data_IF_438346564916
#
_entry.id   IF_438346564916
#
_cell.length_a   1.000
_cell.length_b   1.000
_cell.length_c   1.000
_cell.angle_alpha   90.00
_cell.angle_beta   90.00
_cell.angle_gamma   90.00
#
_symmetry.space_group_name_H-M   'P 1'
#
loop_
_entity.id
_entity.type
_entity.pdbx_description
1 polymer ?
#
# COMPACT_ATOMS: atom_id res chain seq x y z
N UNK A 1 16.03 38.32 -23.50
CA UNK A 1 14.26 37.81 -23.19
C UNK A 1 13.62 37.39 -24.25
N UNK A 2 13.98 37.94 -25.58
CA UNK A 2 13.10 37.64 -26.72
C UNK A 2 13.18 36.27 -27.09
N UNK A 3 14.43 35.89 -27.12
CA UNK A 3 15.07 34.17 -27.15
C UNK A 3 14.07 33.06 -26.25
N UNK A 4 14.53 33.40 -25.27
CA UNK A 4 13.80 32.60 -24.43
C UNK A 4 11.89 32.51 -24.14
N UNK A 5 11.18 33.92 -24.75
CA UNK A 5 10.40 33.89 -25.01
C UNK A 5 9.96 32.33 -26.29
N UNK A 6 10.82 32.71 -27.15
CA UNK A 6 10.43 31.85 -28.27
C UNK A 6 10.89 30.50 -27.84
N UNK A 7 11.78 30.35 -27.27
CA UNK A 7 12.43 29.04 -26.76
C UNK A 7 11.12 28.48 -26.30
N UNK A 8 10.37 29.25 -25.51
CA UNK A 8 8.80 28.72 -24.00
C UNK A 8 7.83 28.21 -25.65
N UNK A 9 7.49 29.16 -26.05
CA UNK A 9 6.58 29.00 -27.10
C UNK A 9 6.89 27.73 -28.20
N UNK A 10 8.05 27.37 -28.70
CA UNK A 10 8.75 26.11 -28.87
C UNK A 10 8.38 24.74 -28.63
N UNK A 11 8.57 25.31 -27.50
CA UNK A 11 8.69 23.83 -26.57
C UNK A 11 7.52 23.37 -26.47
N UNK A 12 6.35 24.78 -25.88
CA UNK A 12 4.85 24.58 -25.49
C UNK A 12 4.13 23.63 -26.90
N UNK A 13 4.68 24.07 -27.91
CA UNK A 13 4.25 23.54 -29.47
C UNK A 13 4.73 22.19 -29.50
N UNK A 14 5.76 21.67 -28.90
CA UNK A 14 6.98 20.68 -28.81
C UNK A 14 5.48 19.62 -28.05
N UNK A 15 5.86 20.19 -26.96
CA UNK A 15 4.62 19.53 -25.75
C UNK A 15 3.40 19.25 -26.53
N UNK A 16 2.66 19.93 -26.93
CA UNK A 16 1.31 19.58 -27.73
C UNK A 16 1.13 18.82 -28.45
N UNK A 17 2.39 19.18 -29.15
CA UNK A 17 1.74 17.86 -30.75
C UNK A 17 2.76 16.62 -29.80
N UNK A 18 3.15 16.22 -29.33
CA UNK A 18 3.46 15.04 -28.68
C UNK A 18 2.25 14.79 -27.62
N UNK A 19 2.00 15.27 -26.81
CA UNK A 19 0.74 14.92 -26.22
C UNK A 19 -0.91 14.26 -27.12
N UNK A 20 -0.79 15.39 -27.73
CA UNK A 20 -1.76 15.02 -28.99
C UNK A 20 -1.91 14.19 -29.78
N UNK A 21 -0.35 13.64 -30.43
CA UNK A 21 -0.16 12.35 -31.03
C UNK A 21 -0.23 11.20 -29.94
N UNK A 22 0.41 11.85 -28.64
CA UNK A 22 0.52 10.34 -27.66
C UNK A 22 -1.43 10.07 -27.49
N UNK A 23 -2.03 10.93 -27.14
CA UNK A 23 -3.81 10.57 -26.92
C UNK A 23 -4.41 9.94 -28.17
N UNK A 24 -4.13 10.61 -29.41
CA UNK A 24 -4.57 9.49 -30.60
C UNK A 24 -3.97 8.25 -30.55
N UNK A 25 -2.49 7.90 -29.97
CA UNK A 25 -2.41 6.54 -30.17
C UNK A 25 -2.97 5.89 -29.05
N UNK A 26 -2.97 6.26 -28.03
CA UNK A 26 -3.71 5.83 -27.00
C UNK A 26 -5.28 5.43 -26.99
N UNK A 27 -5.74 6.18 -27.82
CA UNK A 27 -7.57 6.47 -27.89
C UNK A 27 -7.28 5.11 -28.96
N UNK A 28 -6.45 5.12 -30.02
CA UNK A 28 -6.36 4.17 -31.41
C UNK A 28 -6.46 2.60 -30.66
N UNK A 29 -5.48 2.64 -29.61
CA UNK A 29 -4.81 1.11 -28.81
C UNK A 29 -6.13 0.68 -27.45
N UNK A 30 -6.82 1.95 -27.51
CA UNK A 30 -7.64 1.54 -26.54
C UNK A 30 -9.29 0.93 -27.03
N UNK A 31 -9.64 1.08 -28.92
CA UNK A 31 -10.47 0.61 -29.59
C UNK A 31 -9.92 -0.46 -30.72
N UNK A 32 -10.17 -0.45 -31.67
CA UNK A 32 -9.55 -1.74 -32.37
C UNK A 32 -8.21 -1.36 -33.20
N UNK A 33 -7.21 -0.65 -32.59
CA UNK A 33 -6.26 0.43 -32.92
C UNK A 33 -5.90 0.71 -34.61
N UNK A 34 -5.38 -0.26 -35.72
CA UNK A 34 -5.83 0.46 -37.26
C UNK A 34 -7.67 0.38 -37.36
N UNK A 35 -7.63 -1.24 -37.25
CA UNK A 35 -8.99 -2.00 -37.94
C UNK A 35 -10.42 -1.22 -37.49
N UNK A 36 -11.24 -0.98 -38.27
CA UNK A 36 -12.50 -1.15 -37.33
C UNK A 36 -13.14 -2.14 -36.42
N UNK A 37 -13.72 -1.91 -35.00
CA UNK A 37 -14.20 -3.25 -34.53
C UNK A 37 -15.45 -3.88 -35.41
N UNK A 38 -16.51 -3.32 -36.32
CA UNK A 38 -17.33 -3.68 -36.63
C UNK A 38 -16.87 -4.64 -38.03
N UNK A 39 -15.95 -3.76 -38.80
CA UNK A 39 -15.32 -4.99 -39.65
C UNK A 39 -14.14 -6.20 -39.09
N UNK A 40 -13.76 -6.33 -38.08
CA UNK A 40 -13.15 -7.67 -37.08
C UNK A 40 -14.02 -8.55 -36.96
N UNK A 41 -15.34 -8.29 -36.49
CA UNK A 41 -16.81 -8.76 -36.46
C UNK A 41 -17.40 -9.42 -37.74
N UNK A 42 -17.57 -8.48 -38.88
CA UNK A 42 -17.89 -8.89 -40.18
C UNK A 42 -19.31 -8.68 -39.73
N UNK A 43 -19.58 -7.35 -38.94
CA UNK A 43 -21.00 -6.90 -38.69
C UNK A 43 -20.80 -5.47 -38.78
N UNK A 44 -22.76 -4.66 -39.97
CA UNK A 44 -22.49 -3.22 -39.90
C UNK A 44 -22.65 -2.72 -38.63
N UNK A 45 -22.73 -1.47 -38.63
CA UNK A 45 -22.57 -0.41 -37.32
C UNK A 45 -24.00 -0.69 -36.95
N UNK A 46 -25.29 -0.92 -37.85
CA UNK A 46 -26.93 -0.88 -37.44
C UNK A 46 -27.25 -2.01 -36.34
N UNK A 47 -26.16 -2.94 -36.29
CA UNK A 47 -26.32 -4.33 -35.61
C UNK A 47 -27.36 -4.25 -34.38
N UNK A 48 -27.85 -5.13 -33.80
CA UNK A 48 -28.35 -5.25 -32.33
C UNK A 48 -27.27 -5.87 -31.50
N UNK A 49 -27.12 -5.91 -30.39
CA UNK A 49 -26.29 -6.66 -29.09
C UNK A 49 -26.56 -8.38 -29.12
N UNK A 50 -27.70 -8.60 -29.78
CA UNK A 50 -27.73 -9.67 -30.47
C UNK A 50 -27.00 -10.52 -31.01
N UNK A 51 -27.35 -9.90 -32.38
CA UNK A 51 -25.84 -10.12 -33.28
C UNK A 51 -24.67 -10.20 -33.07
N UNK A 52 -24.36 -8.91 -32.62
CA UNK A 52 -22.86 -8.96 -32.31
C UNK A 52 -22.39 -9.90 -31.41
N UNK A 53 -22.93 -10.28 -30.17
CA UNK A 53 -22.96 -11.62 -29.69
C UNK A 53 -22.50 -12.63 -30.17
N UNK A 54 -23.51 -12.75 -31.10
CA UNK A 54 -23.98 -14.11 -32.06
C UNK A 54 -22.25 -14.59 -32.91
N UNK A 55 -22.23 -13.01 -34.26
CA UNK A 55 -20.89 -13.21 -34.58
C UNK A 55 -19.82 -13.49 -33.55
N UNK A 56 -19.37 -12.85 -32.31
CA UNK A 56 -18.62 -13.09 -31.58
C UNK A 56 -18.35 -14.82 -31.17
N UNK A 57 -19.14 -15.27 -30.58
CA UNK A 57 -19.39 -16.51 -30.70
C UNK A 57 -18.97 -17.23 -31.84
N UNK A 58 -19.58 -16.78 -32.59
CA UNK A 58 -19.24 -17.62 -34.54
C UNK A 58 -17.64 -17.76 -34.69
N UNK A 59 -17.51 -16.88 -34.79
CA UNK A 59 -15.81 -16.49 -34.94
C UNK A 59 -14.83 -17.04 -33.58
N UNK A 60 -14.79 -16.93 -32.15
CA UNK A 60 -14.31 -18.13 -31.35
C UNK A 60 -14.48 -19.43 -31.53
N UNK A 61 -15.65 -19.69 -32.08
CA UNK A 61 -16.22 -21.05 -32.20
C UNK A 61 -15.09 -21.72 -33.84
N UNK A 62 -14.73 -20.83 -34.42
CA UNK A 62 -13.97 -21.22 -36.09
C UNK A 62 -12.55 -21.38 -35.47
N UNK A 63 -12.17 -20.36 -34.52
CA UNK A 63 -10.48 -20.77 -34.11
C UNK A 63 -9.96 -22.19 -32.84
N UNK A 64 -11.10 -22.63 -32.77
CA UNK A 64 -11.06 -23.72 -32.00
C UNK A 64 -9.90 -24.80 -32.93
N UNK A 65 -10.09 -24.48 -34.33
CA UNK A 65 -9.40 -25.91 -34.60
C UNK A 65 -7.84 -25.23 -35.38
N UNK A 66 -7.49 -23.83 -35.46
CA UNK A 66 -6.29 -22.73 -35.74
C UNK A 66 -6.27 -21.80 -34.76
N UNK A 67 -5.94 -22.18 -34.02
CA UNK A 67 -5.74 -21.02 -32.64
C UNK A 67 -4.34 -19.82 -32.55
N UNK A 68 -4.95 -18.81 -32.83
CA UNK A 68 -4.16 -17.74 -33.31
C UNK A 68 -4.50 -16.77 -32.08
N UNK A 69 -3.25 -16.64 -30.97
CA UNK A 69 -3.72 -15.69 -29.68
C UNK A 69 -3.52 -14.28 -30.33
N UNK A 70 -3.20 -13.57 -30.63
CA UNK A 70 -3.43 -12.44 -31.45
C UNK A 70 -4.74 -12.15 -32.59
N UNK A 71 -4.94 -12.57 -33.20
CA UNK A 71 -6.65 -12.66 -33.80
C UNK A 71 -7.44 -12.62 -32.83
N UNK A 72 -7.49 -13.77 -31.93
CA UNK A 72 -8.09 -13.68 -30.83
C UNK A 72 -8.76 -12.45 -30.05
N UNK A 73 -7.09 -11.73 -29.55
CA UNK A 73 -7.06 -10.60 -28.91
C UNK A 73 -8.00 -9.37 -29.63
N UNK A 74 -8.04 -9.36 -30.77
CA UNK A 74 -8.58 -8.41 -31.63
C UNK A 74 -9.59 -8.40 -31.45
N UNK A 75 -10.23 -9.62 -31.81
CA UNK A 75 -12.16 -10.26 -31.64
C UNK A 75 -12.14 -9.81 -30.59
N UNK A 76 -11.75 -10.43 -29.74
CA UNK A 76 -12.36 -10.08 -27.96
C UNK A 76 -12.10 -8.84 -27.70
N UNK A 77 -11.16 -8.00 -28.15
CA UNK A 77 -11.06 -6.37 -28.22
C UNK A 77 -12.51 -5.70 -28.50
N UNK A 78 -12.59 -5.65 -30.42
CA UNK A 78 -14.00 -5.66 -30.71
C UNK A 78 -15.36 -5.85 -30.19
N UNK A 79 -15.14 -6.73 -29.57
CA UNK A 79 -16.41 -7.38 -28.53
C UNK A 79 -16.26 -6.27 -27.44
N UNK A 80 -15.39 -6.09 -27.23
CA UNK A 80 -15.64 -5.71 -25.59
C UNK A 80 -16.14 -4.07 -25.94
N UNK A 81 -15.40 -3.68 -27.11
CA UNK A 81 -15.99 -2.09 -26.79
C UNK A 81 -17.38 -2.27 -27.42
N UNK A 82 -17.54 -3.22 -28.45
CA UNK A 82 -19.27 -3.04 -28.96
C UNK A 82 -20.06 -3.25 -27.82
N UNK A 83 -19.91 -4.24 -26.92
CA UNK A 83 -21.32 -5.08 -26.08
C UNK A 83 -21.71 -4.34 -25.64
N UNK A 84 -20.92 -3.29 -24.47
CA UNK A 84 -21.44 -2.07 -24.04
C UNK A 84 -22.16 -1.07 -24.56
N UNK A 85 -23.52 -0.67 -24.45
CA UNK A 85 -24.18 0.41 -25.29
C UNK A 85 -23.19 1.89 -24.80
N UNK A 86 -22.81 2.31 -23.84
CA UNK A 86 -22.49 3.50 -23.67
C UNK A 86 -20.57 3.54 -24.36
N UNK A 87 -19.99 2.20 -24.54
CA UNK A 87 -18.83 2.10 -25.10
C UNK A 87 -18.38 2.55 -26.61
N UNK A 88 -19.97 1.45 -27.19
CA UNK A 88 -20.33 1.71 -28.26
C UNK A 88 -20.58 2.83 -28.76
N UNK A 89 -21.58 3.77 -27.71
CA UNK A 89 -21.79 4.87 -28.33
C UNK A 89 -20.36 6.24 -28.64
N UNK A 90 -19.64 6.28 -27.47
CA UNK A 90 -18.15 6.01 -27.92
C UNK A 90 -17.12 6.18 -29.31
N UNK A 91 -17.12 4.67 -29.32
CA UNK A 91 -17.01 4.91 -30.42
C UNK A 91 -17.03 5.00 -31.71
N UNK A 92 -18.71 4.90 -31.87
CA UNK A 92 -19.43 5.07 -33.07
C UNK A 92 -19.53 7.12 -32.79
N UNK A 93 -19.04 8.13 -31.88
CA UNK A 93 -18.71 9.14 -31.79
C UNK A 93 -17.70 9.25 -32.49
N UNK A 94 -16.11 8.77 -32.25
CA UNK A 94 -14.94 8.44 -32.59
C UNK A 94 -14.82 8.62 -33.96
N UNK A 95 -15.78 7.49 -34.68
CA UNK A 95 -15.34 7.26 -36.13
C UNK A 95 -15.96 8.55 -36.71
N UNK A 96 -17.16 9.32 -36.29
CA UNK A 96 -16.99 10.39 -36.96
C UNK A 96 -16.72 11.70 -37.09
N UNK A 97 -15.88 11.43 -35.56
CA UNK A 97 -15.03 12.56 -35.19
C UNK A 97 -14.33 12.47 -34.79
N UNK A 98 -12.97 11.65 -35.48
CA UNK A 98 -11.30 11.47 -34.33
C UNK A 98 -10.82 12.29 -33.87
N UNK A 99 -10.30 13.35 -33.86
CA UNK A 99 -10.09 14.83 -33.90
C UNK A 99 -10.69 15.71 -32.64
N UNK A 100 -11.77 14.61 -32.17
CA UNK A 100 -12.84 15.71 -30.89
C UNK A 100 -12.61 15.52 -30.08
N UNK A 101 -12.03 16.22 -28.98
CA UNK A 101 -11.66 16.50 -27.94
C UNK A 101 -12.61 16.11 -26.84
N UNK A 102 -14.17 15.78 -27.16
CA UNK A 102 -14.89 14.86 -26.63
C UNK A 102 -14.47 13.58 -26.28
N UNK A 103 -13.51 12.90 -27.04
CA UNK A 103 -13.13 11.35 -27.13
C UNK A 103 -12.12 11.30 -26.32
N UNK A 104 -11.45 12.35 -26.39
CA UNK A 104 -10.67 12.17 -25.02
C UNK A 104 -10.92 12.48 -23.67
N UNK A 105 -11.95 12.99 -23.19
CA UNK A 105 -13.35 13.40 -22.34
C UNK A 105 -13.42 12.13 -22.23
N UNK A 106 -14.39 11.06 -22.94
CA UNK A 106 -15.40 10.21 -23.26
C UNK A 106 -14.28 9.03 -22.55
N UNK A 107 -12.93 8.96 -23.20
CA UNK A 107 -12.24 8.10 -22.60
C UNK A 107 -11.33 8.23 -21.30
N UNK A 108 -11.17 9.14 -20.70
CA UNK A 108 -10.49 9.62 -19.66
C UNK A 108 -11.89 9.11 -18.24
N UNK A 109 -13.08 9.58 -18.74
CA UNK A 109 -14.29 9.45 -18.11
C UNK A 109 -14.61 7.91 -17.60
N UNK A 110 -14.55 6.70 -19.10
CA UNK A 110 -14.57 5.58 -18.97
C UNK A 110 -13.24 5.00 -17.60
N UNK A 111 -12.09 5.60 -18.04
CA UNK A 111 -10.96 4.80 -17.15
C UNK A 111 -11.00 5.01 -15.43
N UNK A 112 -11.72 6.41 -15.42
CA UNK A 112 -12.23 7.00 -14.39
C UNK A 112 -13.35 6.37 -13.38
N UNK A 113 -13.81 6.05 -14.36
CA UNK A 113 -15.21 5.11 -13.75
C UNK A 113 -14.67 3.59 -13.57
N UNK A 114 -13.69 3.05 -13.81
CA UNK A 114 -13.40 1.71 -13.82
C UNK A 114 -12.42 1.41 -12.94
N UNK A 115 -11.97 2.40 -12.48
CA UNK A 115 -11.23 3.08 -11.85
C UNK A 115 -11.91 2.89 -10.29
N UNK A 116 -13.18 4.05 -10.29
CA UNK A 116 -13.78 4.20 -8.86
C UNK A 116 -14.59 3.14 -8.32
N UNK A 117 -14.80 2.46 -9.46
CA UNK A 117 -15.69 0.60 -8.90
C UNK A 117 -14.88 -0.19 -8.27
N UNK A 118 -13.00 -0.07 -8.66
CA UNK A 118 -12.40 -0.54 -8.00
C UNK A 118 -11.76 0.03 -6.30
N UNK A 119 -11.73 1.03 -6.56
CA UNK A 119 -11.52 1.94 -5.15
C UNK A 119 -12.91 2.08 -4.07
N UNK A 120 -14.08 1.86 -4.62
CA UNK A 120 -15.27 1.59 -3.90
C UNK A 120 -15.35 0.42 -3.17
N UNK A 121 -14.40 -0.86 -4.01
CA UNK A 121 -14.63 -1.96 -3.85
C UNK A 121 -13.44 -2.19 -2.42
N UNK A 122 -12.33 -1.25 -2.82
CA UNK A 122 -11.38 -1.36 -1.74
C UNK A 122 -12.24 -0.85 -0.66
N UNK A 123 -12.49 0.37 -0.53
CA UNK A 123 -12.95 1.04 0.21
C UNK A 123 -14.17 0.52 1.32
N UNK A 124 -14.92 -0.60 0.32
CA UNK A 124 -15.81 -1.46 1.22
C UNK A 124 -14.99 -2.73 2.31
N UNK A 125 -14.25 -3.36 1.63
CA UNK A 125 -13.50 -4.26 2.20
C UNK A 125 -12.32 -3.16 3.63
N UNK A 126 -11.94 -2.28 3.31
CA UNK A 126 -10.93 -1.56 4.44
C UNK A 126 -12.26 -1.28 5.38
N UNK A 127 -13.74 -0.74 5.13
CA UNK A 127 -14.42 -0.51 6.84
C UNK A 127 -14.57 -2.42 7.04
N UNK A 128 -14.92 -3.33 6.38
CA UNK A 128 -15.01 -4.21 6.89
C UNK A 128 -13.86 -5.04 7.82
N UNK A 129 -12.70 -4.44 7.41
CA UNK A 129 -11.92 -4.63 7.95
C UNK A 129 -11.77 -3.92 9.49
N UNK A 130 -11.87 -2.67 8.80
CA UNK A 130 -12.22 -1.69 10.45
C UNK A 130 -13.27 -2.02 11.37
N UNK A 131 -14.10 -2.88 10.62
CA UNK A 131 -15.12 -3.19 11.83
C UNK A 131 -14.80 -4.32 12.66
N UNK A 132 -13.91 -5.42 12.30
CA UNK A 132 -13.14 -6.77 12.62
C UNK A 132 -12.41 -6.26 13.52
N UNK A 133 -11.69 -5.53 13.39
CA UNK A 133 -10.37 -4.56 14.34
C UNK A 133 -11.65 -4.04 15.56
N UNK A 134 -12.18 -3.26 15.34
CA UNK A 134 -13.04 -3.02 16.27
C UNK A 134 -13.47 -3.69 17.78
N UNK A 135 -14.46 -5.06 16.70
CA UNK A 135 -15.27 -6.55 17.36
C UNK A 135 -13.47 -6.76 18.18
N UNK A 136 -12.66 -6.87 17.44
CA UNK A 136 -11.64 -7.81 18.18
C UNK A 136 -10.80 -6.92 19.18
N UNK A 137 -11.00 -5.73 19.31
CA UNK A 137 -10.33 -4.73 20.38
C UNK A 137 -11.35 -4.78 21.21
N UNK A 138 -12.46 -4.95 21.05
CA UNK A 138 -13.53 -4.89 21.86
C UNK A 138 -13.82 -5.93 23.16
N UNK A 139 -13.44 -7.93 22.18
CA UNK A 139 -13.29 -9.07 22.74
C UNK A 139 -11.84 -8.98 23.74
N UNK A 140 -10.71 -8.22 23.11
CA UNK A 140 -9.60 -8.47 23.82
C UNK A 140 -9.69 -7.49 25.10
N UNK A 141 -10.16 -6.60 24.95
CA UNK A 141 -10.42 -5.22 26.28
C UNK A 141 -11.66 -6.28 27.35
N UNK A 142 -12.30 -6.93 26.83
CA UNK A 142 -13.33 -7.69 27.79
C UNK A 142 -12.91 -8.75 28.48
N UNK A 143 -11.84 -9.67 27.82
CA UNK A 143 -10.96 -10.68 28.34
C UNK A 143 -9.53 -10.39 29.34
N UNK A 144 -8.97 -9.29 29.04
CA UNK A 144 -8.22 -8.49 29.78
C UNK A 144 -8.93 -7.89 31.45
N UNK A 145 -10.14 -7.65 30.82
CA UNK A 145 -10.85 -6.72 32.64
C UNK A 145 -11.25 -8.45 33.26
N UNK A 146 -12.22 -9.05 32.67
CA UNK A 146 -12.21 -10.02 33.36
C UNK A 146 -11.20 -11.10 33.77
N UNK A 147 -9.62 -11.15 33.41
CA UNK A 147 -8.07 -11.81 34.16
C UNK A 147 -8.34 -10.87 35.56
N UNK A 148 -8.08 -9.47 34.86
CA UNK A 148 -7.67 -8.03 36.08
C UNK A 148 -8.89 -8.48 37.25
N UNK A 149 -10.19 -8.63 36.73
CA UNK A 149 -11.14 -8.27 37.77
C UNK A 149 -11.64 -9.86 38.90
N UNK A 150 -10.54 -10.74 38.91
CA UNK A 150 -9.50 -11.68 39.73
C UNK A 150 -8.99 -10.80 41.12
N UNK A 151 -8.42 -9.90 40.14
CA UNK A 151 -7.23 -9.46 41.41
C UNK A 151 -8.10 -8.34 42.16
N UNK A 152 -7.28 -8.63 43.72
CA UNK A 152 -8.31 -7.35 44.58
C UNK A 152 -7.62 -6.07 44.59
N UNK A 153 -6.63 -6.29 43.88
CA UNK A 153 -6.16 -4.38 43.64
C UNK A 153 -6.73 -3.60 42.59
N UNK A 154 -7.32 -4.49 41.75
CA UNK A 154 -7.54 -3.55 40.64
C UNK A 154 -9.40 -3.47 41.09
N UNK A 155 -10.24 -4.41 41.86
CA UNK A 155 -11.26 -4.30 42.29
C UNK A 155 -11.63 -3.06 43.32
N UNK A 156 -10.82 -2.70 44.08
CA UNK A 156 -10.57 -1.47 44.75
C UNK A 156 -10.08 -0.39 44.07
N UNK A 157 -9.33 -0.44 43.14
CA UNK A 157 -9.03 1.29 42.11
C UNK A 157 -10.78 1.25 41.73
N UNK A 158 -11.82 -0.17 40.89
CA UNK A 158 -12.51 0.48 40.48
C UNK A 158 -13.70 1.00 41.89
N UNK A 159 -13.81 0.12 42.69
CA UNK A 159 -14.94 1.02 43.57
C UNK A 159 -14.54 2.42 43.61
N UNK A 160 -13.05 2.68 44.39
CA UNK A 160 -12.62 3.93 44.75
C UNK A 160 -13.04 5.03 43.61
N UNK A 161 -12.60 4.57 42.22
CA UNK A 161 -13.28 5.70 40.94
C UNK A 161 -14.27 5.21 40.63
N UNK A 162 -15.38 4.84 40.75
CA UNK A 162 -16.92 5.02 40.77
C UNK A 162 -17.43 6.05 42.17
N UNK A 163 -17.09 5.86 43.66
CA UNK A 163 -17.49 6.75 44.43
C UNK A 163 -16.59 8.18 43.96
N UNK A 164 -15.43 8.29 43.33
CA UNK A 164 -15.02 9.03 43.01
C UNK A 164 -16.35 10.43 41.85
N UNK A 165 -15.93 9.01 40.73
CA UNK A 165 -16.84 10.16 39.75
C UNK A 165 -18.72 9.67 39.74
N UNK A 166 -18.98 8.86 40.31
CA UNK A 166 -20.42 9.22 40.15
C UNK A 166 -21.07 8.66 41.93
N UNK A 167 -20.83 10.05 42.53
CA UNK A 167 -21.47 10.17 44.10
C UNK A 167 -22.61 9.36 44.49
N UNK A 168 -23.96 9.65 43.44
CA UNK A 168 -25.18 8.85 43.38
C UNK A 168 -25.14 7.73 42.61
N UNK A 169 -24.04 6.66 42.66
CA UNK A 169 -24.20 5.37 42.09
C UNK A 169 -25.18 4.72 42.28
N UNK A 170 -25.33 4.67 44.18
CA UNK A 170 -26.25 3.93 44.22
C UNK A 170 -27.98 3.84 43.87
N UNK A 171 -28.14 4.93 43.63
CA UNK A 171 -29.37 5.76 43.19
C UNK A 171 -29.63 5.11 41.38
N UNK A 172 -28.75 5.63 41.41
CA UNK A 172 -28.98 4.58 39.40
C UNK A 172 -29.57 3.00 39.54
N UNK A 173 -30.66 3.13 38.21
CA UNK A 173 -31.02 2.11 37.52
C UNK A 173 -29.82 0.91 37.49
N UNK A 174 -30.64 -0.36 37.24
CA UNK A 174 -29.33 -1.46 37.00
C UNK A 174 -28.91 -1.39 35.77
N UNK A 175 -29.88 -1.04 34.58
CA UNK A 175 -28.95 -0.79 33.58
C UNK A 175 -28.08 0.50 33.25
N UNK A 176 -28.31 1.63 34.21
CA UNK A 176 -26.76 2.47 34.28
C UNK A 176 -25.88 2.10 34.94
N UNK A 177 -26.20 1.71 36.37
CA UNK A 177 -25.26 1.25 37.05
C UNK A 177 -23.84 0.00 36.13
N UNK A 178 -24.46 -0.63 35.71
CA UNK A 178 -23.96 -2.21 34.85
C UNK A 178 -22.73 -1.41 33.80
N UNK A 179 -23.56 0.11 33.10
CA UNK A 179 -23.02 1.25 32.01
C UNK A 179 -21.83 1.77 32.90
N UNK A 180 -22.14 2.11 33.83
CA UNK A 180 -20.96 2.99 34.62
C UNK A 180 -19.89 1.87 34.92
N UNK A 181 -19.89 0.94 35.50
CA UNK A 181 -19.23 -0.16 35.89
C UNK A 181 -18.29 -0.46 34.97
N UNK A 182 -18.84 -0.94 33.53
CA UNK A 182 -17.90 -1.24 32.81
C UNK A 182 -16.86 -0.13 31.65
N UNK A 183 -17.53 0.87 31.70
CA UNK A 183 -16.98 2.47 31.35
C UNK A 183 -15.25 2.59 32.56
N UNK A 184 -16.03 2.20 33.98
CA UNK A 184 -14.77 2.46 34.57
C UNK A 184 -13.88 1.17 35.02
N UNK A 185 -14.21 -0.04 34.91
CA UNK A 185 -13.61 -0.99 34.71
C UNK A 185 -12.63 -1.11 33.53
N UNK A 186 -13.04 -0.55 32.02
CA UNK A 186 -12.28 -0.24 31.16
C UNK A 186 -10.93 1.00 30.92
N UNK A 187 -11.73 1.68 32.12
CA UNK A 187 -10.84 3.42 32.14
C UNK A 187 -9.35 2.45 33.23
N UNK A 188 -9.51 2.02 34.13
CA UNK A 188 -9.05 1.51 35.36
C UNK A 188 -8.15 0.61 34.83
N UNK A 189 -8.23 -0.30 33.63
CA UNK A 189 -7.72 -0.96 33.01
C UNK A 189 -6.42 -0.48 31.99
N UNK A 190 -6.93 0.68 31.43
CA UNK A 190 -5.80 1.40 30.60
C UNK A 190 -5.03 2.15 31.37
N UNK A 191 -5.19 2.51 32.78
CA UNK A 191 -4.39 3.39 33.76
C UNK A 191 -3.26 2.71 34.55
N UNK A 192 -3.59 1.41 34.63
CA UNK A 192 -3.00 0.57 35.21
C UNK A 192 -1.69 -0.22 34.81
N UNK A 193 -1.62 0.48 33.66
CA UNK A 193 -0.54 0.31 32.69
C UNK A 193 -0.50 -1.31 31.89
N UNK A 194 -1.32 -1.93 32.24
CA UNK A 194 -1.41 -3.47 31.18
C UNK A 194 -1.78 -3.65 30.36
N UNK A 195 -1.98 -2.54 29.94
CA UNK A 195 -2.09 -2.16 28.35
C UNK A 195 -1.13 -1.73 27.14
N UNK A 196 -0.45 -0.81 28.28
CA UNK A 196 1.19 -0.48 28.22
C UNK A 196 1.93 -1.48 27.55
N UNK A 197 2.41 -2.89 27.73
CA UNK A 197 3.22 -3.54 27.37
C UNK A 197 2.81 -4.04 25.98
N UNK A 198 1.82 -4.04 25.36
CA UNK A 198 1.99 -4.69 24.14
C UNK A 198 1.14 -3.61 22.79
N UNK A 199 0.41 -2.53 23.11
CA UNK A 199 0.09 -1.94 21.79
C UNK A 199 0.04 -0.18 22.72
N UNK A 200 0.91 0.64 22.48
CA UNK A 200 1.04 2.29 22.44
C UNK A 200 -0.49 2.71 22.25
N UNK A 201 -1.15 3.06 23.67
CA UNK A 201 -1.71 3.64 23.68
C UNK A 201 -3.55 3.95 22.72
N UNK A 202 -3.97 4.97 23.94
CA UNK A 202 -5.34 5.57 23.46
C UNK A 202 -5.75 5.21 21.77
N UNK A 203 -7.01 4.48 21.33
CA UNK A 203 -8.14 5.08 19.97
C UNK A 203 -7.45 6.25 19.66
N UNK A 204 -6.51 6.22 19.07
CA UNK A 204 -5.66 7.29 18.02
C UNK A 204 -6.46 6.98 16.80
N UNK A 205 -6.90 8.00 16.14
CA UNK A 205 -7.67 7.75 15.37
C UNK A 205 -6.45 7.54 13.84
N UNK A 206 -5.40 7.72 13.84
CA UNK A 206 -3.79 7.51 13.25
C UNK A 206 -3.71 5.98 13.37
N UNK A 207 -4.51 5.45 14.42
CA UNK A 207 -4.01 3.52 14.45
C UNK A 207 -5.01 3.18 13.27
N UNK A 208 -6.12 3.77 12.46
CA UNK A 208 -7.32 3.52 11.97
C UNK A 208 -6.25 3.11 10.33
N UNK A 209 -6.59 1.80 9.99
CA UNK A 209 -6.05 1.01 8.48
C UNK A 209 -6.35 2.25 7.64
N UNK A 210 -7.79 3.01 6.75
CA UNK A 210 -7.70 3.90 6.68
C UNK A 210 -7.01 5.16 6.53
N UNK A 211 -6.49 5.82 7.71
CA UNK A 211 -5.88 7.04 8.11
C UNK A 211 -4.38 6.54 7.43
N UNK A 212 -3.92 5.04 7.45
CA UNK A 212 -2.50 5.01 7.46
C UNK A 212 -3.05 4.65 5.47
N UNK A 213 -3.55 3.73 5.13
CA UNK A 213 -4.06 3.94 3.92
C UNK A 213 -4.09 5.57 3.03
N UNK A 214 -4.24 6.55 3.62
CA UNK A 214 -4.76 7.43 3.12
C UNK A 214 -3.69 8.58 3.20
N UNK A 215 -2.38 8.36 4.27
CA UNK A 215 -0.87 8.90 4.37
C UNK A 215 -0.34 7.80 3.37
N UNK A 216 -0.23 6.91 2.88
CA UNK A 216 0.72 6.07 2.24
C UNK A 216 1.06 7.22 1.09
N UNK A 217 0.30 7.74 0.29
CA UNK A 217 0.97 8.37 -1.31
C UNK A 217 1.62 9.68 -0.49
N UNK A 218 1.54 10.22 0.39
CA UNK A 218 2.14 11.08 1.00
C UNK A 218 3.41 10.96 1.50
N UNK A 219 3.48 9.58 2.33
CA UNK A 219 4.73 9.40 2.91
C UNK A 219 5.76 8.31 1.93
N UNK A 220 5.02 8.07 0.73
CA UNK A 220 5.48 7.54 -0.56
C UNK A 220 6.21 9.02 -1.55
N UNK A 221 5.49 9.92 -1.38
CA UNK A 221 6.14 11.65 -2.51
C UNK A 221 7.26 11.68 -1.53
N UNK A 222 7.10 12.41 -0.13
CA UNK A 222 8.43 12.46 0.73
C UNK A 222 9.34 11.49 0.83
N UNK A 223 8.97 10.47 0.57
CA UNK A 223 10.37 9.54 0.41
C UNK A 223 11.14 9.91 -1.19
N UNK A 224 10.16 10.17 -2.09
CA UNK A 224 10.77 10.08 -3.17
C UNK A 224 11.83 11.64 -3.39
N UNK A 225 10.65 12.39 -2.59
CA UNK A 225 11.51 13.97 -2.79
C UNK A 225 13.07 14.00 -2.23
N UNK A 226 12.93 12.98 -1.01
CA UNK A 226 13.67 12.78 -0.07
C UNK A 226 15.25 12.19 -1.14
N UNK A 227 15.21 11.19 -1.85
CA UNK A 227 15.60 9.82 -2.70
C UNK A 227 16.23 11.07 -3.57
N UNK A 228 15.55 11.81 -4.37
CA UNK A 228 16.21 13.05 -5.30
C UNK A 228 16.98 13.61 -4.84
N UNK A 229 16.45 14.17 -3.57
CA UNK A 229 17.63 15.30 -3.18
C UNK A 229 18.54 14.62 -2.77
N UNK A 230 18.99 12.98 -1.86
CA UNK A 230 20.18 12.61 -1.83
C UNK A 230 20.95 12.79 -3.08
N UNK A 231 20.22 11.75 -3.88
CA UNK A 231 20.79 11.72 -5.31
C UNK A 231 21.92 12.85 -6.00
N UNK A 232 21.21 13.89 -6.02
CA UNK A 232 21.63 15.44 -6.76
C UNK A 232 22.68 15.55 -5.76
N UNK A 233 22.94 15.70 -4.14
CA UNK A 233 23.53 16.12 -3.16
C UNK A 233 24.70 14.75 -3.36
N UNK A 234 24.87 14.20 -2.78
CA UNK A 234 26.16 13.08 -2.77
C UNK A 234 26.56 12.63 -4.67
N UNK A 235 25.35 12.01 -4.86
CA UNK A 235 25.68 11.35 -6.50
C UNK A 235 26.37 12.31 -7.20
N UNK A 236 25.70 12.92 -7.40
CA UNK A 236 26.17 14.43 -8.79
C UNK A 236 27.01 15.78 -8.32
N UNK A 237 26.63 16.39 -7.02
CA UNK A 237 27.41 17.50 -6.31
C UNK A 237 28.36 16.94 -5.38
N UNK A 238 28.85 15.65 -4.92
CA UNK A 238 29.67 14.68 -4.50
C UNK A 238 30.16 15.44 -2.61
N UNK A 239 29.12 16.21 -2.76
CA UNK A 239 29.25 16.76 -1.05
C UNK A 239 29.32 15.87 -0.21
N UNK A 240 30.07 16.51 1.17
CA UNK A 240 30.06 15.73 2.16
C UNK A 240 28.75 15.11 2.66
N UNK A 241 28.54 14.60 3.67
CA UNK A 241 27.31 14.12 4.07
C UNK A 241 27.01 14.88 5.80
N UNK A 242 26.52 15.39 5.54
CA UNK A 242 25.54 16.15 6.65
C UNK A 242 25.73 15.54 8.08
N UNK A 243 25.62 16.04 9.71
CA UNK A 243 25.69 15.03 10.49
C UNK A 243 24.87 14.13 10.46
N UNK A 244 23.48 14.72 10.19
CA UNK A 244 22.09 14.09 10.03
C UNK A 244 22.05 13.08 9.42
N UNK A 245 22.78 12.99 8.39
CA UNK A 245 22.94 11.80 6.99
C UNK A 245 23.70 10.75 7.24
N UNK A 246 24.92 11.08 8.58
CA UNK A 246 25.71 10.46 8.84
C UNK A 246 25.32 9.30 9.99
N UNK A 247 24.59 10.23 10.54
CA UNK A 247 23.38 9.59 11.49
C UNK A 247 22.69 8.40 11.17
N UNK A 248 21.76 8.88 10.19
CA UNK A 248 21.01 7.94 9.25
C UNK A 248 21.78 6.56 8.90
N UNK A 249 22.80 7.44 8.08
CA UNK A 249 23.39 5.85 7.57
C UNK A 249 23.58 4.84 8.89
N UNK A 250 24.70 5.29 9.42
CA UNK A 250 25.20 4.28 10.90
C UNK A 250 23.90 3.81 11.57
N UNK A 251 23.04 4.51 11.72
CA UNK A 251 21.78 3.87 12.03
C UNK A 251 20.59 2.61 11.23
N UNK A 252 21.47 2.97 9.92
CA UNK A 252 20.60 1.79 8.89
C UNK A 252 21.52 0.97 9.06
N UNK A 253 22.54 0.86 8.74
CA UNK A 253 23.98 0.24 8.81
C UNK A 253 23.88 -0.69 10.16
N UNK A 254 23.63 -0.41 11.26
CA UNK A 254 23.58 -1.09 12.78
C UNK A 254 22.20 -2.08 12.96
N UNK A 255 21.14 -1.60 12.11
CA UNK A 255 19.91 -2.10 11.85
C UNK A 255 18.98 -1.45 13.10
N UNK A 256 19.20 -0.88 13.54
CA UNK A 256 18.68 0.08 14.81
C UNK A 256 17.35 1.33 14.11
N UNK A 257 16.29 0.84 14.97
CA UNK A 257 14.93 0.99 14.43
C UNK A 257 14.81 3.02 15.49
N UNK A 258 14.58 4.30 14.48
CA UNK A 258 14.57 5.84 14.85
C UNK A 258 13.95 5.40 16.39
N UNK A 259 13.10 4.91 16.86
CA UNK A 259 12.76 5.17 18.10
C UNK A 259 13.63 4.17 18.96
N UNK A 260 14.78 3.44 19.03
CA UNK A 260 15.48 2.76 19.83
C UNK A 260 16.89 3.55 19.57
N UNK A 261 17.16 4.12 18.48
CA UNK A 261 18.36 5.31 18.54
C UNK A 261 18.19 6.41 19.46
N UNK A 262 16.82 7.29 19.10
CA UNK A 262 16.61 8.27 19.80
C UNK A 262 16.67 7.89 21.31
N UNK A 263 16.14 7.08 21.79
CA UNK A 263 16.11 6.55 23.53
C UNK A 263 18.04 6.42 23.83
N UNK A 264 18.73 6.36 22.93
CA UNK A 264 20.66 6.02 23.25
C UNK A 264 20.71 7.04 23.58
N UNK A 265 21.78 7.07 24.72
CA UNK A 265 22.50 7.84 25.63
C UNK A 265 23.56 8.69 24.43
N UNK A 266 23.36 9.88 24.71
CA UNK A 266 24.25 10.55 23.76
C UNK A 266 26.01 10.22 23.04
N UNK A 267 26.55 9.27 24.95
CA UNK A 267 27.65 8.87 24.46
C UNK A 267 27.91 7.61 23.80
N UNK A 268 26.76 6.86 23.79
CA UNK A 268 26.67 5.45 22.73
C UNK A 268 26.60 6.13 21.38
N UNK A 269 25.45 7.16 21.18
CA UNK A 269 25.46 7.61 20.25
C UNK A 269 26.70 8.00 19.08
N UNK A 270 27.62 8.96 20.54
CA UNK A 270 29.08 8.95 19.66
C UNK A 270 30.00 7.95 19.42
N UNK A 271 29.65 6.91 20.02
CA UNK A 271 30.66 5.97 20.38
C UNK A 271 30.71 4.82 18.71
N UNK A 272 28.88 4.84 18.78
CA UNK A 272 28.50 4.51 17.24
C UNK A 272 29.48 5.33 15.86
N UNK A 273 28.88 6.59 15.82
CA UNK A 273 29.79 7.44 14.77
C UNK A 273 30.92 7.91 14.62
N UNK A 274 31.84 7.42 15.83
CA UNK A 274 33.29 6.82 15.53
C UNK A 274 33.93 5.75 14.92
N UNK A 275 32.38 5.00 14.16
CA UNK A 275 32.74 3.74 13.30
C UNK A 275 32.90 4.11 12.25
N UNK A 276 32.09 5.79 12.21
CA UNK A 276 32.53 6.07 10.37
C UNK A 276 31.53 5.16 9.44
N UNK A 277 30.43 4.35 9.30
CA UNK A 277 30.24 3.76 8.77
C UNK A 277 29.08 4.68 7.74
N UNK A 278 29.17 5.57 7.43
CA UNK A 278 29.13 6.16 5.98
C UNK A 278 30.28 6.42 5.10
N UNK A 279 31.36 5.72 5.84
CA UNK A 279 32.52 6.08 4.54
C UNK A 279 32.25 4.26 4.56
N UNK A 280 32.13 4.10 2.64
CA UNK A 280 32.06 3.13 1.96
C UNK A 280 33.17 2.01 2.49
N UNK A 281 33.84 1.99 2.88
CA UNK A 281 35.46 0.89 2.96
C UNK A 281 35.31 0.74 4.77
N UNK A 282 34.76 0.98 5.47
CA UNK A 282 34.52 0.70 6.72
C UNK A 282 33.16 0.48 7.08
N UNK A 283 31.90 0.60 6.12
CA UNK A 283 30.83 -0.27 5.88
C UNK A 283 31.27 -1.50 5.69
N UNK A 284 32.07 -1.83 4.40
CA UNK A 284 32.16 -2.96 3.99
C UNK A 284 32.85 -3.86 4.67
N UNK A 285 33.92 -3.41 5.70
CA UNK A 285 34.27 -4.21 6.40
C UNK A 285 33.52 -5.27 7.77
N UNK A 286 32.85 -3.96 8.03
CA UNK A 286 31.88 -4.05 8.96
C UNK A 286 30.72 -4.72 8.75
N UNK A 287 30.21 -4.65 7.80
CA UNK A 287 29.26 -5.82 6.72
C UNK A 287 29.82 -6.79 6.91
N UNK A 288 31.06 -7.30 6.33
CA UNK A 288 31.95 -8.23 6.22
C UNK A 288 31.72 -9.10 7.93
N UNK A 289 32.37 -8.54 8.64
CA UNK A 289 32.17 -8.79 10.21
C UNK A 289 31.06 -9.23 10.73
N UNK A 290 29.77 -9.00 10.63
CA UNK A 290 28.93 -9.35 10.94
C UNK A 290 28.12 -10.38 10.11
N UNK A 291 28.52 -10.61 8.87
CA UNK A 291 28.42 -11.93 8.11
C UNK A 291 29.24 -12.61 8.73
N UNK A 292 30.25 -13.19 9.07
CA UNK A 292 31.42 -14.08 9.50
C UNK A 292 30.95 -14.14 11.12
N UNK A 293 30.21 -13.75 11.96
CA UNK A 293 29.73 -13.44 13.08
C UNK A 293 28.41 -14.29 13.03
N UNK A 294 27.83 -13.98 12.28
CA UNK A 294 26.39 -15.02 11.57
C UNK A 294 26.08 -16.03 11.28
N UNK A 295 27.53 -16.48 10.35
CA UNK A 295 27.73 -17.86 9.69
C UNK A 295 28.64 -18.63 10.65
N UNK A 296 29.20 -18.12 11.76
CA UNK A 296 29.85 -18.53 12.90
C UNK A 296 28.72 -19.19 14.26
N UNK A 297 27.99 -18.25 14.28
CA UNK A 297 26.88 -18.52 15.20
C UNK A 297 25.95 -19.54 14.10
N UNK A 298 25.18 -19.29 13.38
CA UNK A 298 24.90 -20.64 12.18
C UNK A 298 25.37 -21.97 12.54
N UNK A 299 26.78 -21.84 12.27
CA UNK A 299 27.39 -22.89 11.94
C UNK A 299 27.57 -23.45 13.72
N UNK A 300 27.52 -22.93 15.12
CA UNK A 300 27.40 -22.97 15.95
C UNK A 300 26.18 -23.67 16.85
N UNK A 301 25.20 -23.13 15.98
CA UNK A 301 23.99 -23.97 16.47
C UNK A 301 23.63 -25.33 15.91
N UNK A 302 23.18 -25.97 16.95
CA UNK A 302 22.71 -27.36 17.17
C UNK A 302 21.50 -27.96 16.18
N UNK A 303 20.65 -27.12 15.78
CA UNK A 303 19.92 -27.19 14.98
C UNK A 303 20.92 -27.50 13.21
N UNK A 304 21.35 -26.10 13.21
CA UNK A 304 22.09 -26.38 11.54
C UNK A 304 23.14 -27.61 11.48
N UNK A 305 24.03 -28.30 12.42
CA UNK A 305 24.79 -29.50 12.55
C UNK A 305 23.35 -30.73 12.20
N UNK A 306 22.03 -29.99 12.81
CA UNK A 306 21.11 -31.76 12.97
C UNK A 306 20.77 -31.94 11.17
N UNK A 307 20.71 -30.18 10.43
CA UNK A 307 20.66 -29.98 9.26
C UNK A 307 21.32 -31.04 8.61
N UNK A 308 23.09 -30.49 8.92
CA UNK A 308 23.70 -31.41 7.86
C UNK A 308 23.85 -32.75 8.00
N UNK A 309 23.94 -33.42 9.16
CA UNK A 309 23.57 -34.90 9.41
C UNK A 309 22.22 -35.28 8.71
N UNK A 310 21.55 -34.80 9.58
CA UNK A 310 20.00 -35.61 8.01
C UNK A 310 20.50 -35.29 6.48
N UNK A 311 21.10 -34.49 5.99
CA UNK A 311 20.97 -33.90 5.04
C UNK A 311 22.09 -35.22 4.18
N UNK A 312 23.30 -35.80 4.98
CA UNK A 312 24.25 -36.60 5.17
C UNK A 312 23.53 -38.03 5.01
N UNK A 313 22.84 -38.19 5.51
CA UNK A 313 21.53 -39.53 5.13
C UNK A 313 20.46 -39.58 4.55
N UNK A 314 20.55 -38.31 3.60
CA UNK A 314 19.52 -38.19 2.19
C UNK A 314 17.90 -37.71 2.77
N UNK A 315 17.82 -37.03 4.13
CA UNK A 315 16.78 -36.68 4.65
C UNK A 315 17.03 -35.20 4.40
N UNK A 316 15.74 -35.07 3.43
CA UNK A 316 15.36 -33.31 3.69
C UNK A 316 14.96 -32.84 4.84
N UNK A 317 16.07 -31.54 5.82
CA UNK A 317 15.44 -31.27 6.88
C UNK A 317 15.62 -29.74 6.59
N UNK A 318 15.18 -28.92 6.65
CA UNK A 318 15.16 -26.98 6.65
C UNK A 318 15.47 -26.39 8.25
N UNK A 319 16.46 -25.76 7.92
CA UNK A 319 17.07 -24.78 9.21
C UNK A 319 15.79 -23.74 9.62
N UNK A 320 15.27 -23.58 8.95
CA UNK A 320 14.44 -22.65 8.95
C UNK A 320 12.73 -22.39 9.27
N UNK A 321 12.76 -24.13 8.99
CA UNK A 321 11.88 -24.37 8.98
C UNK A 321 10.96 -25.08 10.46
#
# INVERSE_FOLDING_TARGET
>A
MKIFSFCLVLLYFILINNVNCFFKNALSHFYCDNENCYSILGIPETSSFSEIRSSYYRLLESMKNNYNSERKKKIVKAYTVLINKRTRRYYDYYLKYPNSVFNIIYFISYYIFKLFKVILALFIIALLICGFQYMNNKYEMKRIIQKLSKNKAFKKEVLNKIGTKHPQFRTYDLNTKRKVEEQIEEEVAQEMGLINNQRKGKFILSNLFIVKILCIPKNILCYILWNIKWIIKYTILKEEYDESDKMYITRVCMNISAQRWNNLGEEEKKGLLKKQLWIKEYQEEFLAEQREKDRLNKISSAKYKQQIRKKKKGMNFNYND
#
